data_IF_042473350063
#
_entry.id   IF_042473350063
#
_cell.length_a   1.000
_cell.length_b   1.000
_cell.length_c   1.000
_cell.angle_alpha   90.00
_cell.angle_beta   90.00
_cell.angle_gamma   90.00
#
_symmetry.space_group_name_H-M   'P 1'
#
loop_
_entity.id
_entity.type
_entity.pdbx_description
1 polymer ?
#
# COMPACT_ATOMS: atom_id res chain seq x y z
N UNK A 1 1.95 16.01 21.36
CA UNK A 1 1.44 14.30 20.03
C UNK A 1 0.31 15.01 19.99
N UNK A 2 -1.02 14.84 18.24
CA UNK A 2 -1.54 15.50 18.27
C UNK A 2 -2.08 13.84 17.56
N UNK A 3 -2.90 13.00 18.17
CA UNK A 3 -3.63 11.99 17.30
C UNK A 3 -4.59 12.57 16.07
N UNK A 4 -4.27 12.03 15.12
CA UNK A 4 -5.22 11.95 13.85
C UNK A 4 -6.56 11.41 14.31
N UNK A 5 -7.50 12.46 14.26
CA UNK A 5 -9.34 12.23 14.34
C UNK A 5 -9.44 11.33 13.41
N UNK A 6 -10.47 10.02 13.59
CA UNK A 6 -11.03 9.39 12.60
C UNK A 6 -11.94 10.40 11.62
N UNK A 7 -12.09 11.41 11.46
CA UNK A 7 -13.08 11.88 10.52
C UNK A 7 -12.54 12.04 9.05
N UNK A 8 -10.83 11.86 9.48
CA UNK A 8 -10.20 12.37 8.03
C UNK A 8 -10.27 11.37 6.48
N UNK A 9 -10.96 9.98 6.68
CA UNK A 9 -10.93 8.74 5.87
C UNK A 9 -11.71 8.79 4.49
N UNK A 10 -12.64 10.66 4.59
CA UNK A 10 -13.45 10.97 3.73
C UNK A 10 -12.32 11.75 2.72
N UNK A 11 -11.21 11.58 2.88
CA UNK A 11 -10.61 12.05 1.46
C UNK A 11 -10.22 11.41 0.76
N UNK A 12 -11.33 10.73 -0.08
CA UNK A 12 -11.00 10.20 -1.63
C UNK A 12 -10.05 10.97 -2.21
N UNK A 13 -8.41 10.85 -2.61
CA UNK A 13 -7.63 11.43 -3.68
C UNK A 13 -8.88 11.82 -4.80
N UNK A 14 -8.33 13.08 -5.10
CA UNK A 14 -8.70 14.18 -6.58
C UNK A 14 -8.82 12.56 -7.52
N UNK A 15 -10.00 12.32 -8.15
CA UNK A 15 -9.98 11.29 -9.19
C UNK A 15 -8.90 12.07 -10.13
N UNK A 16 -8.23 11.50 -10.79
CA UNK A 16 -7.65 11.57 -12.00
C UNK A 16 -8.09 12.24 -13.05
N UNK A 17 -7.50 13.06 -13.96
CA UNK A 17 -8.83 14.12 -14.78
C UNK A 17 -7.97 12.79 -16.08
N UNK A 18 -6.75 12.55 -16.18
CA UNK A 18 -6.44 11.00 -17.19
C UNK A 18 -7.39 9.79 -17.54
N UNK A 19 -7.14 9.43 -18.65
CA UNK A 19 -7.51 7.93 -18.82
C UNK A 19 -6.75 7.08 -18.15
N UNK A 20 -7.21 5.94 -17.83
CA UNK A 20 -6.23 4.65 -17.38
C UNK A 20 -4.77 4.39 -18.71
N UNK A 21 -5.38 4.43 -19.75
CA UNK A 21 -4.15 4.32 -20.92
C UNK A 21 -2.89 4.88 -20.89
N UNK A 22 -3.74 6.59 -20.66
CA UNK A 22 -2.83 8.00 -20.43
C UNK A 22 -2.46 7.62 -19.36
N UNK A 23 -2.35 7.39 -17.84
CA UNK A 23 -2.06 7.29 -16.62
C UNK A 23 -0.55 5.96 -16.47
N UNK A 24 -0.69 4.81 -17.49
CA UNK A 24 -0.31 3.58 -17.65
C UNK A 24 1.16 4.13 -18.98
N UNK A 25 0.67 5.25 -19.35
CA UNK A 25 2.12 5.55 -20.68
C UNK A 25 2.95 6.76 -19.44
N UNK A 26 1.81 7.43 -19.15
CA UNK A 26 2.47 8.77 -18.27
C UNK A 26 3.69 7.83 -17.13
N UNK A 27 3.30 6.80 -16.76
CA UNK A 27 4.12 5.95 -15.61
C UNK A 27 5.20 4.92 -16.10
N UNK A 28 5.16 4.98 -17.48
CA UNK A 28 5.49 3.91 -18.35
C UNK A 28 5.47 2.37 -17.83
N UNK A 29 4.16 2.05 -17.64
CA UNK A 29 4.09 0.42 -16.82
C UNK A 29 2.79 0.36 -17.30
N UNK A 30 2.79 -1.03 -17.16
CA UNK A 30 1.51 -2.17 -17.47
C UNK A 30 0.60 -3.39 -16.82
N UNK A 31 -0.55 -2.68 -16.71
CA UNK A 31 -1.36 -3.48 -15.59
C UNK A 31 -0.89 -4.60 -15.37
N UNK A 32 -0.95 -5.36 -13.58
CA UNK A 32 -0.44 -6.62 -13.64
C UNK A 32 -1.93 -7.79 -14.06
N UNK A 33 -1.46 -8.80 -14.43
CA UNK A 33 -2.58 -9.70 -15.25
C UNK A 33 -2.27 -11.07 -14.20
N UNK A 34 -0.82 -11.39 -13.48
CA UNK A 34 -1.16 -12.70 -12.59
C UNK A 34 -0.44 -12.12 -11.47
N UNK A 35 -0.47 -13.34 -10.24
CA UNK A 35 0.49 -12.66 -9.23
C UNK A 35 1.51 -12.94 -9.73
N UNK A 36 2.01 -13.82 -10.66
CA UNK A 36 4.13 -13.82 -10.97
C UNK A 36 3.93 -12.20 -11.13
N UNK A 37 3.33 -11.09 -12.12
CA UNK A 37 3.64 -10.24 -12.54
C UNK A 37 3.61 -9.08 -11.07
N UNK A 38 3.17 -9.38 -9.76
CA UNK A 38 3.13 -8.57 -8.48
C UNK A 38 4.54 -9.28 -8.22
N UNK A 39 5.11 -10.67 -8.58
CA UNK A 39 6.48 -10.43 -7.61
C UNK A 39 7.45 -9.52 -7.84
N UNK A 40 7.55 -8.87 -6.84
CA UNK A 40 8.92 -7.46 -7.17
C UNK A 40 10.27 -7.81 -5.28
N UNK A 41 11.43 -7.63 -5.95
CA UNK A 41 11.88 -7.62 -4.29
C UNK A 41 11.64 -6.83 -3.56
N UNK A 42 10.65 -6.96 -3.02
CA UNK A 42 9.94 -5.69 -1.81
C UNK A 42 10.93 -5.31 -0.79
N UNK A 43 11.74 -6.59 -0.33
CA UNK A 43 12.53 -7.08 1.11
C UNK A 43 13.26 -7.09 0.54
N UNK A 44 14.43 -6.26 1.11
CA UNK A 44 15.87 -6.84 0.94
C UNK A 44 16.21 -8.30 1.97
N UNK A 45 15.63 -7.99 2.72
CA UNK A 45 15.74 -9.80 3.45
C UNK A 45 14.84 -10.63 4.08
N UNK A 46 14.70 -11.72 4.41
CA UNK A 46 13.58 -12.37 5.18
C UNK A 46 13.46 -11.85 6.67
N UNK A 47 14.70 -11.59 7.16
CA UNK A 47 14.79 -10.39 8.38
C UNK A 47 13.61 -9.68 8.49
N UNK A 48 13.70 -8.71 7.38
CA UNK A 48 13.04 -7.48 7.20
C UNK A 48 11.59 -7.91 7.13
N UNK A 49 11.05 -8.90 6.21
CA UNK A 49 9.92 -9.31 6.02
C UNK A 49 9.43 -9.88 7.40
N UNK A 50 10.54 -10.42 8.47
CA UNK A 50 9.54 -11.21 9.75
C UNK A 50 9.43 -9.94 10.86
N UNK A 51 10.31 -8.80 10.69
CA UNK A 51 9.78 -7.58 10.96
C UNK A 51 8.99 -6.89 10.84
N UNK A 52 8.23 -6.79 9.49
CA UNK A 52 7.61 -6.22 8.84
C UNK A 52 5.92 -7.18 9.50
N UNK A 53 5.62 -8.47 9.97
CA UNK A 53 4.75 -9.04 9.65
C UNK A 53 4.82 -8.75 11.19
N UNK A 54 5.78 -9.32 12.37
CA UNK A 54 5.26 -8.83 13.62
C UNK A 54 5.26 -7.51 13.95
N UNK A 55 5.45 -6.00 13.69
CA UNK A 55 4.66 -5.12 13.68
C UNK A 55 3.33 -5.02 13.26
N UNK A 56 2.79 -5.69 11.99
CA UNK A 56 1.56 -5.83 11.71
C UNK A 56 0.80 -6.27 12.26
N UNK A 57 0.81 -7.39 13.00
CA UNK A 57 0.58 -8.27 13.74
C UNK A 57 0.16 -7.83 15.06
N UNK A 58 1.26 -6.75 15.74
CA UNK A 58 0.87 -6.39 17.28
C UNK A 58 -0.17 -4.91 16.92
N UNK A 59 0.40 -4.48 15.93
CA UNK A 59 -0.77 -3.60 15.75
C UNK A 59 -2.26 -3.00 15.19
N UNK A 60 -2.53 -4.84 14.47
CA UNK A 60 -3.79 -5.08 14.40
C UNK A 60 -4.29 -5.73 15.68
N UNK A 61 -3.84 -6.02 17.30
CA UNK A 61 -3.91 -6.98 18.35
C UNK A 61 -4.16 -5.35 18.89
N UNK A 62 -3.37 -4.02 18.66
CA UNK A 62 -3.62 -3.15 19.97
C UNK A 62 -4.71 -2.75 20.42
N UNK A 63 -5.63 -2.89 19.62
CA UNK A 63 -7.41 -2.39 20.60
C UNK A 63 -7.74 -3.48 20.60
N UNK A 64 -7.79 -4.58 21.28
CA UNK A 64 -7.92 -6.23 21.18
C UNK A 64 -8.10 -6.32 22.91
N UNK A 65 -6.89 -5.21 23.24
CA UNK A 65 -7.03 -5.95 25.00
C UNK A 65 -7.28 -4.92 25.84
#
# INVERSE_FOLDING_TARGET
>A
MSTPTPEDFSHSPPRPRLSVEELLAAKNTQPIRSLDDLVAETFESDEELEEFLAFTYAERHRDVA
#
